data_IF_452930355525
#
_entry.id   IF_452930355525
#
_cell.length_a   1.000
_cell.length_b   1.000
_cell.length_c   1.000
_cell.angle_alpha   90.00
_cell.angle_beta   90.00
_cell.angle_gamma   90.00
#
_symmetry.space_group_name_H-M   'P 1'
#
loop_
_entity.id
_entity.type
_entity.pdbx_description
1 polymer ?
#
# COMPACT_ATOMS: atom_id res chain seq x y z
N UNK A 1 9.25 -14.87 2.42
CA UNK A 1 8.45 -13.93 2.31
C UNK A 1 7.68 -12.97 3.53
N UNK A 2 6.94 -13.74 4.36
CA UNK A 2 6.47 -13.18 5.63
C UNK A 2 6.99 -11.78 6.14
N UNK A 3 8.61 -12.08 6.29
CA UNK A 3 9.50 -10.75 6.64
C UNK A 3 9.21 -9.61 5.63
N UNK A 4 9.05 -10.25 4.89
CA UNK A 4 9.26 -8.85 3.89
C UNK A 4 7.74 -8.64 3.37
N UNK A 5 6.53 -9.01 3.53
CA UNK A 5 5.44 -8.18 3.55
C UNK A 5 5.01 -7.36 4.66
N UNK A 6 5.79 -8.10 6.13
CA UNK A 6 5.56 -7.10 7.49
C UNK A 6 6.03 -5.58 7.29
N UNK A 7 6.96 -5.48 6.24
CA UNK A 7 7.87 -4.15 5.79
C UNK A 7 6.62 -3.13 5.79
N UNK A 8 5.93 -3.77 4.89
CA UNK A 8 4.88 -3.10 4.62
C UNK A 8 3.89 -2.55 5.54
N UNK A 9 3.59 -3.38 6.29
CA UNK A 9 2.25 -3.15 7.25
C UNK A 9 3.26 -2.12 8.61
N UNK A 10 4.27 -2.32 9.01
CA UNK A 10 5.45 -1.71 9.63
C UNK A 10 5.65 -0.24 8.95
N UNK A 11 5.58 0.31 7.80
CA UNK A 11 6.12 1.28 7.45
C UNK A 11 4.35 2.17 7.25
N UNK A 12 3.72 1.43 7.27
CA UNK A 12 2.17 2.09 6.92
C UNK A 12 1.62 2.63 8.33
N UNK A 13 1.58 1.81 8.96
CA UNK A 13 1.71 1.97 10.99
C UNK A 13 2.56 3.69 11.34
N UNK A 14 3.60 3.37 10.67
CA UNK A 14 3.91 4.88 11.26
C UNK A 14 3.45 6.19 10.66
N UNK A 15 2.49 5.91 10.30
CA UNK A 15 1.30 7.62 9.36
C UNK A 15 0.09 7.40 9.95
N UNK A 16 -0.29 6.14 10.52
CA UNK A 16 -2.07 5.96 10.77
C UNK A 16 -1.89 4.65 11.60
N UNK A 17 -2.55 4.80 12.35
CA UNK A 17 -3.27 3.04 13.58
C UNK A 17 -4.04 2.84 12.20
N UNK A 18 -4.83 3.24 11.42
CA UNK A 18 -6.35 2.46 11.03
C UNK A 18 -5.31 2.21 9.63
N UNK A 19 -4.89 0.79 9.97
CA UNK A 19 -4.09 0.14 8.81
C UNK A 19 -4.58 -1.43 8.89
N UNK A 20 -4.90 -2.31 7.79
CA UNK A 20 -5.44 -3.14 7.74
C UNK A 20 -5.16 -4.28 6.66
N UNK A 21 -5.24 -5.30 6.97
CA UNK A 21 -4.43 -6.32 6.24
C UNK A 21 -5.84 -7.36 5.29
N UNK A 22 -5.62 -6.35 3.88
CA UNK A 22 -6.66 -7.74 2.86
C UNK A 22 -7.60 -6.87 3.15
N UNK A 23 -8.88 -6.10 4.25
CA UNK A 23 -10.00 -6.14 4.09
C UNK A 23 -9.92 -5.23 5.76
N UNK A 24 -10.94 -3.85 5.60
CA UNK A 24 -10.99 -3.02 6.29
C UNK A 24 -12.44 -3.60 6.67
N UNK A 25 -12.96 -3.81 8.17
CA UNK A 25 -14.73 -4.03 8.17
C UNK A 25 -14.99 -2.76 9.44
N UNK A 26 -13.94 -2.06 10.04
CA UNK A 26 -14.08 -0.88 10.92
C UNK A 26 -13.86 0.40 9.71
N UNK A 27 -14.83 1.01 9.30
CA UNK A 27 -14.47 1.73 8.25
C UNK A 27 -14.70 3.11 9.26
N UNK A 28 -13.90 4.27 9.14
CA UNK A 28 -13.81 5.19 9.56
C UNK A 28 -14.07 6.38 8.49
N UNK A 29 -13.62 7.69 8.68
CA UNK A 29 -13.43 8.41 7.56
C UNK A 29 -12.11 8.35 6.88
N UNK A 30 -10.92 7.27 7.77
CA UNK A 30 -10.05 7.49 7.02
C UNK A 30 -9.53 6.04 7.28
N UNK A 31 -9.04 5.45 6.24
CA UNK A 31 -8.19 3.86 6.49
C UNK A 31 -7.96 3.56 5.48
N UNK A 32 -6.64 2.57 5.81
CA UNK A 32 -5.54 2.23 4.66
C UNK A 32 -5.86 0.79 4.83
N UNK A 33 -6.26 0.01 3.44
CA UNK A 33 -5.76 -1.38 3.42
C UNK A 33 -4.91 -1.77 2.30
N UNK A 34 -4.28 -3.00 2.77
CA UNK A 34 -3.08 -3.49 1.96
C UNK A 34 -3.11 -4.50 1.90
N UNK A 35 -2.69 -5.39 0.83
CA UNK A 35 -2.69 -6.98 0.49
C UNK A 35 -1.19 -6.97 -0.57
N UNK A 36 -0.24 -7.98 -0.32
CA UNK A 36 0.18 -8.91 -1.54
C UNK A 36 -0.56 -9.25 -2.75
N UNK A 37 -0.40 -9.56 -3.78
CA UNK A 37 -1.23 -10.11 -4.91
C UNK A 37 -0.11 -11.04 -5.44
N UNK A 38 0.99 -10.59 -5.53
CA UNK A 38 1.71 -11.23 -6.61
C UNK A 38 3.50 -11.83 -6.54
N UNK A 39 4.44 -12.53 -7.02
CA UNK A 39 5.73 -11.86 -7.34
C UNK A 39 5.67 -10.44 -8.30
N UNK A 40 6.60 -9.52 -8.30
CA UNK A 40 7.20 -8.72 -8.45
C UNK A 40 7.84 -9.18 -9.81
N UNK A 41 7.49 -7.98 -11.05
CA UNK A 41 8.12 -8.39 -12.15
C UNK A 41 9.67 -8.01 -12.12
N UNK A 42 10.15 -7.79 -11.28
CA UNK A 42 11.84 -7.13 -11.58
C UNK A 42 12.73 -8.53 -11.06
N UNK A 43 11.66 -9.47 -10.73
CA UNK A 43 13.18 -10.69 -10.86
C UNK A 43 12.77 -11.73 -12.19
N UNK A 44 13.86 -11.69 -12.80
CA UNK A 44 14.33 -12.14 -13.65
C UNK A 44 14.99 -13.98 -13.46
N UNK A 45 14.37 -14.74 -13.98
CA UNK A 45 14.80 -15.93 -13.63
C UNK A 45 15.59 -16.64 -14.42
N UNK A 46 16.98 -17.46 -13.58
CA UNK A 46 17.28 -18.17 -14.18
C UNK A 46 16.92 -19.51 -13.50
N UNK A 47 15.94 -20.01 -13.37
CA UNK A 47 14.98 -20.91 -12.56
C UNK A 47 15.28 -20.90 -11.10
N UNK A 48 16.00 -20.43 -10.74
CA UNK A 48 16.06 -20.04 -8.94
C UNK A 48 15.76 -18.57 -8.68
N UNK A 49 14.86 -18.95 -7.54
CA UNK A 49 14.21 -18.28 -6.82
C UNK A 49 14.98 -17.53 -5.40
N UNK A 50 16.30 -16.68 -6.06
CA UNK A 50 17.23 -16.39 -5.14
C UNK A 50 16.55 -15.14 -4.44
N UNK A 51 16.16 -14.35 -5.46
CA UNK A 51 15.65 -13.14 -4.73
C UNK A 51 14.30 -13.11 -5.11
N UNK A 52 13.38 -13.58 -4.14
CA UNK A 52 11.87 -13.33 -4.36
C UNK A 52 11.35 -12.20 -4.26
N UNK A 53 10.64 -11.19 -5.12
CA UNK A 53 10.18 -9.87 -5.25
C UNK A 53 8.74 -10.31 -4.97
N UNK A 54 7.96 -9.22 -4.23
CA UNK A 54 6.71 -9.48 -3.73
C UNK A 54 6.08 -8.47 -4.52
N UNK A 55 4.74 -8.16 -5.15
CA UNK A 55 4.07 -7.48 -5.70
C UNK A 55 2.67 -7.09 -4.86
N UNK A 56 2.61 -6.01 -4.36
CA UNK A 56 0.64 -5.53 -3.86
C UNK A 56 0.05 -4.45 -4.00
N UNK A 57 -0.86 -4.06 -3.66
CA UNK A 57 -1.44 -3.24 -3.30
C UNK A 57 -1.86 -2.34 -2.10
N UNK A 58 -1.56 -1.11 -2.20
CA UNK A 58 -1.69 -0.16 -0.88
C UNK A 58 -3.15 0.57 -1.18
N UNK A 59 -4.32 0.60 -0.13
CA UNK A 59 -5.21 1.21 -1.02
C UNK A 59 -5.75 2.72 0.13
N UNK A 60 -5.63 3.82 0.31
CA UNK A 60 -5.88 4.74 1.16
C UNK A 60 -7.47 5.35 0.88
N UNK A 61 -8.57 5.39 1.88
CA UNK A 61 -9.79 5.65 1.53
C UNK A 61 -9.99 6.63 2.37
N UNK A 62 -10.16 7.91 2.50
CA UNK A 62 -10.36 9.62 3.18
C UNK A 62 -11.66 10.22 2.40
N UNK A 63 -12.39 10.73 3.67
CA UNK A 63 -13.43 11.37 2.92
C UNK A 63 -13.02 13.16 3.14
N UNK A 64 -11.55 13.39 3.34
CA UNK A 64 -10.40 14.84 3.24
C UNK A 64 -10.08 15.22 1.74
N UNK A 65 -10.89 16.18 1.24
CA UNK A 65 -10.10 16.64 0.00
C UNK A 65 -8.39 17.00 0.49
N UNK A 66 -7.35 17.26 -0.13
CA UNK A 66 -6.65 17.42 -0.04
C UNK A 66 -5.88 16.90 1.24
N UNK A 67 -5.77 15.92 1.25
CA UNK A 67 -5.53 15.14 2.19
C UNK A 67 -3.83 14.88 2.97
N UNK A 68 -3.69 15.31 3.87
CA UNK A 68 -1.88 15.74 4.07
C UNK A 68 -1.72 14.30 4.27
N UNK A 69 -2.56 12.40 4.83
CA UNK A 69 -2.26 11.76 4.92
C UNK A 69 -1.14 11.69 3.32
N UNK A 70 -1.78 11.40 2.37
CA UNK A 70 -1.32 10.83 1.20
C UNK A 70 0.43 10.94 0.97
N UNK A 71 0.70 12.18 1.24
CA UNK A 71 1.59 12.75 0.90
C UNK A 71 2.87 11.97 2.39
N UNK A 72 2.75 11.57 3.66
CA UNK A 72 2.95 11.10 4.15
C UNK A 72 3.10 9.50 4.34
N UNK A 73 1.88 9.04 3.41
CA UNK A 73 2.36 7.62 3.31
C UNK A 73 3.65 7.31 2.36
N UNK A 74 3.48 8.42 0.71
CA UNK A 74 4.05 8.48 0.05
C UNK A 74 5.75 8.94 0.95
N UNK A 75 5.74 9.63 1.41
CA UNK A 75 7.43 10.10 2.37
C UNK A 75 7.70 8.68 2.86
N UNK A 76 6.84 7.83 3.71
CA UNK A 76 6.98 6.90 4.30
C UNK A 76 7.46 5.87 3.71
N UNK A 77 6.76 4.67 2.48
CA UNK A 77 7.55 4.36 1.65
C UNK A 77 8.26 4.90 0.87
N UNK A 78 8.99 5.37 0.68
CA UNK A 78 10.22 6.32 0.17
C UNK A 78 11.49 6.05 1.57
N UNK A 79 11.39 6.37 2.77
CA UNK A 79 12.35 6.44 3.40
C UNK A 79 12.33 4.78 3.93
N UNK A 80 11.57 4.12 3.35
CA UNK A 80 11.90 2.51 3.54
C UNK A 80 12.11 1.93 2.53
N UNK A 81 12.28 2.57 1.22
CA UNK A 81 13.21 2.00 -0.15
C UNK A 81 12.85 1.35 -0.32
N UNK A 82 10.69 1.48 -0.18
CA UNK A 82 10.08 0.68 -0.81
C UNK A 82 9.51 0.88 -1.87
N UNK A 83 9.96 0.23 -3.11
CA UNK A 83 9.48 1.25 -4.80
C UNK A 83 7.47 0.73 -4.87
N UNK A 84 7.21 1.74 -4.90
CA UNK A 84 6.01 2.17 -5.65
C UNK A 84 5.52 3.29 -6.39
N UNK A 85 4.07 2.88 -7.01
CA UNK A 85 3.35 3.90 -7.83
C UNK A 85 2.17 4.14 -8.14
N UNK A 86 2.10 5.07 -8.05
CA UNK A 86 0.11 5.87 -8.04
C UNK A 86 -0.11 5.20 -8.86
N UNK A 87 -1.42 4.35 -8.84
CA UNK A 87 -2.38 3.36 -9.89
C UNK A 87 -3.08 4.47 -10.09
N UNK A 88 -4.18 4.74 -9.33
CA UNK A 88 -5.63 5.18 -9.46
C UNK A 88 -5.76 6.20 -8.08
N UNK A 89 -6.23 7.29 -8.33
CA UNK A 89 -7.25 8.17 -7.77
C UNK A 89 -8.88 8.47 -8.21
N UNK A 90 -9.95 7.81 -7.34
CA UNK A 90 -10.83 7.61 -7.42
C UNK A 90 -11.89 8.55 -6.78
N UNK A 91 -12.87 9.21 -7.25
CA UNK A 91 -13.80 9.18 -6.16
C UNK A 91 -15.03 8.70 -6.01
N UNK A 92 -15.63 7.90 -5.24
CA UNK A 92 -16.50 7.54 -5.00
C UNK A 92 -18.19 8.27 -4.41
N UNK A 93 -18.53 8.19 -5.01
CA UNK A 93 -19.99 9.21 -4.35
C UNK A 93 -21.50 9.27 -3.76
N UNK A 94 -21.47 7.69 -3.65
CA UNK A 94 -22.47 7.05 -2.57
C UNK A 94 -21.39 6.93 -1.20
N UNK A 95 -20.20 7.00 -1.34
CA UNK A 95 -19.25 6.47 0.15
C UNK A 95 -18.53 7.89 0.62
N UNK A 96 -18.63 8.75 -0.55
CA UNK A 96 -17.85 10.00 -0.16
C UNK A 96 -16.52 10.24 0.16
N UNK A 97 -15.70 8.58 -0.28
CA UNK A 97 -14.38 8.20 -0.18
C UNK A 97 -13.97 8.39 -1.41
N UNK A 98 -12.32 9.37 -1.20
CA UNK A 98 -11.73 9.32 -1.96
C UNK A 98 -10.79 8.36 -2.42
N UNK A 99 -10.58 7.38 -2.94
CA UNK A 99 -9.58 6.26 -3.03
C UNK A 99 -8.40 6.22 -3.67
N UNK A 100 -7.33 6.41 -2.62
CA UNK A 100 -6.05 6.21 -3.74
C UNK A 100 -5.09 4.80 -3.39
N UNK A 101 -5.04 4.39 -4.96
CA UNK A 101 -4.58 3.27 -4.92
C UNK A 101 -2.78 3.31 -5.38
N UNK A 102 -1.93 2.97 -4.44
CA UNK A 102 -0.44 2.71 -5.14
C UNK A 102 -0.15 1.06 -5.10
N UNK A 103 0.67 0.59 -6.17
CA UNK A 103 0.50 -0.56 -6.41
C UNK A 103 2.17 -0.60 -5.86
N UNK A 104 2.49 -1.58 -4.92
CA UNK A 104 4.49 -1.53 -4.49
C UNK A 104 4.76 -3.17 -4.99
N UNK A 105 6.41 -3.02 -4.47
CA UNK A 105 7.21 -4.10 -4.28
C UNK A 105 8.60 -3.70 -3.58
N UNK A 106 8.28 -4.94 -3.15
CA UNK A 106 9.43 -5.43 -1.96
C UNK A 106 10.59 -6.21 -2.68
N UNK A 107 11.58 -5.81 -2.76
CA UNK A 107 12.77 -7.27 -3.84
C UNK A 107 13.39 -7.89 -1.79
#
# INVERSE_FOLDING_TARGET
MNSKIKIIRDTLLKVSDNVHHYECKDKGDQYIVWTEDSEGSSVEGDNRKVNQSIQGTIDYFTRTEFDPMVDDIQEALIDAEISFQLNSVQYEEETEYIHYEWVWEVA
#
